data_IF_777874825932
#
_entry.id   IF_777874825932
#
_cell.length_a   1.000
_cell.length_b   1.000
_cell.length_c   1.000
_cell.angle_alpha   90.00
_cell.angle_beta   90.00
_cell.angle_gamma   90.00
#
_symmetry.space_group_name_H-M   'P 1'
#
loop_
_entity.id
_entity.type
_entity.pdbx_description
1 polymer ?
#
# COMPACT_ATOMS: atom_id res chain seq x y z
N UNK A 1 11.20 1.93 -1.19
CA UNK A 1 9.52 1.37 -1.18
C UNK A 1 9.60 0.43 -2.67
N UNK A 2 8.57 -0.41 -2.23
CA UNK A 2 8.60 -1.84 -3.18
C UNK A 2 7.13 -1.61 -3.49
N UNK A 3 6.70 -2.48 -4.53
CA UNK A 3 5.35 -2.83 -4.90
C UNK A 3 4.94 -3.73 -4.20
N UNK A 4 3.47 -3.34 -3.67
CA UNK A 4 3.09 -4.74 -3.21
C UNK A 4 2.71 -5.76 -4.08
N UNK A 5 2.79 -7.38 -3.72
CA UNK A 5 2.97 -8.60 -4.22
C UNK A 5 4.26 -9.16 -4.71
N UNK A 6 5.49 -7.81 -4.90
CA UNK A 6 7.35 -8.24 -4.64
C UNK A 6 7.88 -8.72 -3.52
N UNK A 7 8.70 -9.82 -3.41
CA UNK A 7 9.53 -10.44 -2.07
C UNK A 7 10.23 -9.34 -2.19
N UNK A 8 10.60 -8.75 -1.27
CA UNK A 8 12.13 -8.34 -0.78
C UNK A 8 12.85 -9.01 -1.02
N UNK A 9 14.44 -7.97 -1.20
CA UNK A 9 15.95 -9.25 -1.52
C UNK A 9 16.21 -9.24 0.15
N UNK A 10 16.66 -10.55 0.26
CA UNK A 10 16.57 -10.73 1.61
C UNK A 10 18.02 -10.16 2.71
N UNK A 11 17.53 -9.72 3.78
CA UNK A 11 18.37 -8.57 4.46
C UNK A 11 17.61 -7.09 4.13
N UNK A 12 17.05 -6.69 3.78
CA UNK A 12 16.43 -5.61 3.11
C UNK A 12 14.41 -5.70 4.07
N UNK A 13 15.13 -4.96 5.09
CA UNK A 13 13.36 -4.45 5.19
C UNK A 13 12.67 -2.87 4.80
N UNK A 14 11.25 -3.03 4.04
CA UNK A 14 10.83 -2.43 3.33
C UNK A 14 9.63 -1.31 4.39
N UNK A 15 10.34 -0.27 4.44
CA UNK A 15 9.60 1.03 5.47
C UNK A 15 7.93 1.45 4.57
N UNK A 16 7.98 1.13 3.48
CA UNK A 16 7.13 2.16 2.66
C UNK A 16 6.57 1.40 1.11
N UNK A 17 5.36 0.97 1.12
CA UNK A 17 4.56 0.90 0.15
C UNK A 17 3.97 1.29 -0.56
N UNK A 18 4.67 1.14 -2.13
CA UNK A 18 3.82 2.05 -3.41
C UNK A 18 2.93 1.22 -3.80
N UNK A 19 1.49 1.89 -4.35
CA UNK A 19 0.22 1.05 -4.51
C UNK A 19 0.06 2.15 -6.17
N UNK A 20 0.41 1.45 -6.58
CA UNK A 20 0.42 2.03 -8.42
C UNK A 20 -1.06 1.62 -9.01
N UNK A 21 -1.55 0.51 -8.45
CA UNK A 21 -2.76 -0.25 -8.71
C UNK A 21 -3.49 -0.67 -7.41
N UNK A 22 -4.66 -1.33 -8.13
CA UNK A 22 -5.23 -2.15 -6.90
C UNK A 22 -4.56 -3.29 -6.10
N UNK A 23 -5.05 -3.72 -4.89
CA UNK A 23 -4.62 -4.38 -4.24
C UNK A 23 -5.22 -4.83 -3.09
N UNK A 24 -5.06 -6.02 -2.71
CA UNK A 24 -6.28 -6.50 -1.93
C UNK A 24 -5.48 -7.51 -0.89
N UNK A 25 -5.82 -7.72 0.32
CA UNK A 25 -5.56 -8.93 1.44
C UNK A 25 -6.98 -9.66 2.31
N UNK A 26 -7.07 -10.54 1.77
CA UNK A 26 -8.62 -11.00 2.16
C UNK A 26 -9.97 -9.76 1.73
N UNK A 27 -10.68 -9.56 2.52
CA UNK A 27 -11.41 -8.88 2.53
C UNK A 27 -11.35 -7.40 2.10
N UNK A 28 -10.09 -7.04 2.76
CA UNK A 28 -9.46 -5.75 2.23
C UNK A 28 -8.66 -5.63 1.05
N UNK A 29 -9.14 -4.18 1.00
CA UNK A 29 -8.39 -3.59 -0.77
C UNK A 29 -8.20 -2.29 -0.55
N UNK A 30 -7.14 -2.32 -1.33
CA UNK A 30 -6.61 -0.38 -1.54
C UNK A 30 -6.56 -0.40 -2.86
N UNK A 31 -7.26 1.01 -3.39
CA UNK A 31 -6.84 1.59 -4.63
C UNK A 31 -6.71 3.20 -4.66
N UNK A 32 -5.55 3.57 -5.09
CA UNK A 32 -4.91 4.90 -4.98
C UNK A 32 -6.14 6.01 -5.90
N UNK A 33 -6.72 5.32 -7.10
CA UNK A 33 -7.88 5.23 -7.38
C UNK A 33 -9.45 5.64 -6.85
N UNK A 34 -9.47 5.29 -5.64
CA UNK A 34 -10.47 5.65 -4.89
C UNK A 34 -10.22 6.96 -3.78
N UNK A 35 -9.24 7.78 -4.42
CA UNK A 35 -8.86 8.85 -3.08
C UNK A 35 -8.54 9.97 -3.91
N UNK A 36 -9.29 10.53 -5.51
CA UNK A 36 -8.98 11.00 -6.30
C UNK A 36 -9.40 12.43 -5.87
N UNK A 37 -10.65 12.44 -4.92
CA UNK A 37 -11.85 12.79 -4.27
C UNK A 37 -11.39 13.59 -2.78
N UNK A 38 -10.76 12.74 -2.49
CA UNK A 38 -10.30 13.11 -0.62
C UNK A 38 -9.43 13.81 -0.52
N UNK A 39 -8.60 13.82 -1.71
CA UNK A 39 -6.97 15.31 -1.72
C UNK A 39 -5.79 14.52 -0.67
N UNK A 40 -6.38 13.34 -0.40
CA UNK A 40 -5.31 12.50 0.45
C UNK A 40 -3.99 12.25 -0.40
N UNK A 41 -3.84 12.30 -2.10
CA UNK A 41 -2.50 12.29 -2.87
C UNK A 41 -1.99 13.60 -2.74
N UNK A 42 -2.92 14.80 -2.53
CA UNK A 42 -2.35 15.99 -2.20
C UNK A 42 -1.39 16.46 -1.06
N UNK A 43 -1.68 15.55 -0.37
CA UNK A 43 -1.32 15.95 1.20
C UNK A 43 -0.48 15.37 1.76
N UNK A 44 1.02 15.86 1.31
CA UNK A 44 2.25 15.14 1.38
C UNK A 44 2.66 14.31 2.98
N UNK A 45 3.16 13.29 3.07
CA UNK A 45 3.29 12.81 4.41
C UNK A 45 2.09 12.14 4.87
N UNK A 46 1.54 12.07 4.65
CA UNK A 46 0.06 10.89 4.75
C UNK A 46 0.46 9.85 4.44
N UNK A 47 -0.18 8.48 5.41
CA UNK A 47 0.14 7.24 5.20
C UNK A 47 -1.40 6.86 4.69
N UNK A 48 -1.87 6.21 3.67
CA UNK A 48 -3.02 5.19 3.87
C UNK A 48 -3.51 3.83 4.79
N UNK A 49 -4.63 3.36 4.80
CA UNK A 49 -4.65 2.56 5.78
C UNK A 49 -3.50 1.50 5.35
N UNK A 50 -2.99 0.72 6.51
CA UNK A 50 -2.20 -0.41 6.47
C UNK A 50 -3.20 -1.40 5.91
N UNK A 51 -2.49 -2.20 5.39
CA UNK A 51 -3.44 -3.53 4.60
C UNK A 51 -3.34 -4.22 6.42
N UNK A 52 -3.93 -5.51 6.37
CA UNK A 52 -4.18 -6.54 7.51
C UNK A 52 -2.89 -7.22 7.12
N UNK A 53 -2.37 -7.90 8.13
CA UNK A 53 -1.48 -8.66 8.01
C UNK A 53 -2.57 -10.28 7.18
N UNK A 54 -1.87 -10.90 6.59
CA UNK A 54 -1.57 -12.01 6.11
C UNK A 54 -1.61 -12.55 6.94
N UNK A 55 -3.09 -13.52 7.76
CA UNK A 55 -2.66 -14.87 8.78
C UNK A 55 -2.43 -15.57 7.99
N UNK A 56 -1.00 -16.52 8.43
CA UNK A 56 -0.69 -17.82 8.00
C UNK A 56 -2.34 -18.35 7.42
#
# INVERSE_FOLDING_TARGET
MIYPGYAPREGVEPVLLHYGLRFSVGNWSFSKADHDEDGIVYNCGRLFPQPPYPRE
#
